data_IF_541844379996
#
_entry.id   IF_541844379996
#
_cell.length_a   1.000
_cell.length_b   1.000
_cell.length_c   1.000
_cell.angle_alpha   90.00
_cell.angle_beta   90.00
_cell.angle_gamma   90.00
#
_symmetry.space_group_name_H-M   'P 1'
#
loop_
_entity.id
_entity.type
_entity.pdbx_description
1 polymer ?
#
# COMPACT_ATOMS: atom_id res chain seq x y z
N UNK A 1 3.05 14.60 4.27
CA UNK A 1 3.90 13.55 4.53
C UNK A 1 3.59 12.64 5.82
N UNK A 2 3.78 11.49 6.29
CA UNK A 2 3.77 10.57 6.88
C UNK A 2 5.21 10.57 7.58
N UNK A 3 5.20 10.92 8.86
CA UNK A 3 6.47 11.20 9.29
C UNK A 3 7.19 9.54 9.49
N UNK A 4 8.49 9.70 9.24
CA UNK A 4 9.37 8.28 9.49
C UNK A 4 9.42 8.19 10.54
N UNK A 5 8.99 7.32 11.86
CA UNK A 5 9.26 6.92 13.05
C UNK A 5 11.15 6.40 13.26
N UNK A 6 11.57 7.02 14.24
CA UNK A 6 12.73 7.42 14.52
C UNK A 6 13.80 6.00 14.77
N UNK A 7 12.95 4.61 14.95
CA UNK A 7 13.34 3.28 15.15
C UNK A 7 14.14 2.72 13.70
N UNK A 8 12.72 2.66 12.71
CA UNK A 8 13.23 3.21 11.40
C UNK A 8 14.33 3.91 10.63
N UNK A 9 13.71 5.17 11.04
CA UNK A 9 15.20 6.20 10.65
C UNK A 9 16.52 5.85 11.14
N UNK A 10 16.46 5.02 12.15
CA UNK A 10 18.06 4.70 12.82
C UNK A 10 18.24 3.14 11.90
N UNK A 11 17.53 2.34 11.83
CA UNK A 11 17.92 1.19 10.34
C UNK A 11 17.99 1.44 8.89
N UNK A 12 17.63 2.69 8.72
CA UNK A 12 18.11 3.27 7.74
C UNK A 12 18.97 3.88 7.30
N UNK A 13 19.72 4.74 8.59
CA UNK A 13 20.92 5.20 8.48
C UNK A 13 22.34 4.52 9.20
N UNK A 14 22.08 3.03 9.47
CA UNK A 14 22.99 2.22 9.85
C UNK A 14 23.92 1.86 9.06
N UNK A 15 23.63 1.96 7.39
CA UNK A 15 24.05 1.36 6.12
C UNK A 15 24.48 2.28 5.24
N UNK A 16 25.22 2.92 4.76
CA UNK A 16 24.72 4.26 3.75
C UNK A 16 24.20 3.64 2.66
N UNK A 17 24.14 2.62 2.03
CA UNK A 17 23.77 1.64 0.44
C UNK A 17 22.08 1.63 0.94
N UNK A 18 21.83 1.53 2.15
CA UNK A 18 20.34 0.91 2.46
C UNK A 18 19.57 2.12 2.58
N UNK A 19 20.29 3.74 2.94
CA UNK A 19 20.19 4.96 3.16
C UNK A 19 19.72 5.90 1.85
N UNK A 20 20.92 4.98 0.88
CA UNK A 20 20.86 5.92 -0.40
C UNK A 20 19.70 5.40 -1.16
N UNK A 21 19.22 3.74 -1.50
CA UNK A 21 18.36 3.52 -1.93
C UNK A 21 17.31 4.05 -1.44
N UNK A 22 16.52 4.23 -0.03
CA UNK A 22 15.67 4.77 0.50
C UNK A 22 15.42 6.06 0.23
N UNK A 23 16.30 6.71 -0.24
CA UNK A 23 16.36 8.20 -0.44
C UNK A 23 15.68 8.32 -2.42
N UNK A 24 16.37 7.13 -3.08
CA UNK A 24 15.79 6.63 -4.05
C UNK A 24 14.39 6.44 -4.54
N UNK A 25 13.74 6.18 -3.41
CA UNK A 25 12.37 5.83 -3.61
C UNK A 25 11.66 7.00 -3.63
N UNK A 26 10.21 6.78 -4.14
CA UNK A 26 9.16 7.96 -4.64
C UNK A 26 8.58 8.01 -2.94
N UNK A 27 8.39 9.22 -3.00
CA UNK A 27 7.87 9.39 -1.86
C UNK A 27 6.24 8.88 -1.39
N UNK A 28 5.83 8.25 -2.42
CA UNK A 28 4.70 7.46 -1.98
C UNK A 28 5.07 5.97 -1.72
N UNK A 29 6.38 5.22 -2.19
CA UNK A 29 7.01 3.94 -1.55
C UNK A 29 7.68 4.51 -0.04
N UNK A 30 8.19 5.27 0.11
CA UNK A 30 8.54 5.90 1.13
C UNK A 30 7.70 5.39 2.26
N UNK A 31 6.47 6.29 2.09
CA UNK A 31 4.74 6.32 2.59
C UNK A 31 4.12 4.73 3.04
N UNK A 32 4.45 3.71 1.88
CA UNK A 32 4.11 2.18 1.99
C UNK A 32 5.32 1.58 2.77
N UNK A 33 6.09 1.75 2.99
CA UNK A 33 6.91 1.12 3.97
C UNK A 33 6.94 1.69 5.54
N UNK A 34 6.49 3.02 5.57
CA UNK A 34 6.12 3.96 6.79
C UNK A 34 5.17 3.41 6.97
N UNK A 35 3.93 3.13 6.78
CA UNK A 35 2.70 2.65 7.00
C UNK A 35 2.67 1.38 7.03
N UNK A 36 3.29 0.29 6.79
CA UNK A 36 3.61 -1.13 6.68
C UNK A 36 4.14 -1.24 8.03
N UNK A 37 5.14 -0.59 8.38
CA UNK A 37 6.14 -0.49 9.87
C UNK A 37 5.43 -0.27 10.84
N UNK A 38 4.24 0.80 10.96
CA UNK A 38 3.77 1.41 11.85
C UNK A 38 2.08 0.23 12.13
N UNK A 39 1.93 0.02 10.98
CA UNK A 39 0.66 -1.23 11.21
C UNK A 39 0.80 -2.46 12.21
N UNK A 40 2.26 -2.39 12.00
CA UNK A 40 2.37 -3.68 13.25
C UNK A 40 2.37 -3.37 14.81
N UNK A 41 1.47 -3.97 15.32
CA UNK A 41 1.08 -3.38 16.55
C UNK A 41 2.04 -4.39 17.71
N UNK A 42 2.65 -5.40 17.27
CA UNK A 42 3.15 -6.09 18.31
C UNK A 42 4.64 -5.22 18.17
N UNK A 43 5.60 -5.55 19.20
CA UNK A 43 7.40 -4.81 18.68
C UNK A 43 7.88 -5.14 18.97
N UNK A 44 7.87 -6.97 18.67
CA UNK A 44 8.26 -8.09 17.82
C UNK A 44 8.32 -7.50 16.03
N UNK A 45 6.99 -7.83 16.21
CA UNK A 45 6.49 -7.70 14.56
C UNK A 45 6.71 -6.69 13.81
N UNK A 46 7.16 -5.16 14.46
CA UNK A 46 7.39 -4.21 14.03
C UNK A 46 9.32 -4.35 13.78
N UNK A 47 10.14 -5.00 14.88
CA UNK A 47 11.47 -5.04 14.72
C UNK A 47 11.52 -6.03 13.40
N UNK A 48 10.70 -7.23 13.22
CA UNK A 48 11.01 -7.63 12.34
C UNK A 48 10.64 -6.84 10.85
N UNK A 49 9.86 -5.80 10.78
CA UNK A 49 9.44 -5.34 9.26
C UNK A 49 10.09 -4.32 9.27
N UNK A 50 11.19 -3.77 10.03
CA UNK A 50 11.91 -2.95 9.70
C UNK A 50 13.38 -3.39 9.26
N UNK A 51 13.68 -4.96 9.34
CA UNK A 51 15.27 -5.42 9.42
C UNK A 51 14.75 -6.20 7.64
N UNK A 52 13.31 -6.09 7.85
CA UNK A 52 13.40 -7.06 6.14
C UNK A 52 12.68 -5.71 5.40
N UNK A 53 12.57 -4.40 5.72
CA UNK A 53 12.28 -3.21 4.87
C UNK A 53 13.93 -3.14 4.71
N UNK A 54 14.73 -2.94 5.09
CA UNK A 54 16.11 -3.15 4.80
C UNK A 54 17.12 -4.00 3.83
N UNK A 55 16.48 -5.35 3.89
CA UNK A 55 16.63 -6.40 3.35
C UNK A 55 16.16 -6.08 1.89
N UNK A 56 14.60 -5.68 1.68
CA UNK A 56 13.78 -5.53 0.39
C UNK A 56 14.65 -4.30 -0.17
N UNK A 57 15.36 -3.36 0.08
CA UNK A 57 15.84 -2.03 -0.03
C UNK A 57 17.30 -2.80 -1.16
N UNK A 58 17.23 -3.64 -0.46
CA UNK A 58 19.06 -4.13 -0.60
C UNK A 58 18.81 -4.96 -1.57
N UNK A 59 17.36 -6.04 -1.74
CA UNK A 59 17.36 -6.41 -3.18
C UNK A 59 16.38 -6.05 -4.17
N UNK A 60 16.31 -4.40 -4.24
CA UNK A 60 15.72 -3.61 -5.14
C UNK A 60 14.50 -3.60 -5.17
N UNK A 61 13.65 -4.16 -4.26
CA UNK A 61 12.24 -4.32 -3.64
C UNK A 61 11.96 -2.60 -3.51
N UNK A 62 11.33 -2.06 -4.13
CA UNK A 62 10.35 -1.13 -4.00
C UNK A 62 9.02 -0.81 -2.96
N UNK A 63 8.54 -1.84 -2.41
CA UNK A 63 7.63 -2.18 -1.63
C UNK A 63 7.45 -3.09 -0.79
N UNK A 64 6.60 -3.48 -0.26
CA UNK A 64 6.93 -4.34 0.97
C UNK A 64 5.65 -5.73 0.33
N UNK A 65 6.46 -6.56 0.36
CA UNK A 65 5.94 -7.70 -0.42
C UNK A 65 4.62 -7.91 -0.37
N UNK A 66 3.87 -8.07 1.21
CA UNK A 66 2.19 -7.98 1.62
C UNK A 66 1.53 -7.13 1.55
N UNK A 67 2.01 -5.86 0.98
CA UNK A 67 1.22 -4.49 1.62
C UNK A 67 0.09 -4.86 0.60
N UNK A 68 -0.72 -5.61 0.27
CA UNK A 68 -2.19 -5.16 -0.55
C UNK A 68 -3.26 -5.44 0.27
N UNK A 69 -4.24 -4.45 1.40
CA UNK A 69 -5.16 -4.99 2.23
C UNK A 69 -6.05 -4.02 1.35
N UNK A 70 -6.79 -5.23 0.58
CA UNK A 70 -7.96 -5.27 0.05
C UNK A 70 -9.25 -4.71 0.78
N UNK A 71 -9.46 -3.40 1.00
CA UNK A 71 -10.76 -3.59 1.93
C UNK A 71 -11.90 -4.53 1.50
N UNK A 72 -12.71 -5.06 2.69
CA UNK A 72 -13.61 -6.18 2.16
C UNK A 72 -14.66 -6.08 1.95
N UNK A 73 -15.02 -4.30 2.35
CA UNK A 73 -16.12 -3.95 0.87
C UNK A 73 -15.85 -4.26 -0.28
N UNK A 74 -14.39 -3.57 -0.78
CA UNK A 74 -14.32 -3.91 -1.84
C UNK A 74 -14.29 -4.99 -2.42
N UNK A 75 -13.62 -6.25 -2.18
CA UNK A 75 -13.86 -7.32 -2.26
C UNK A 75 -14.97 -8.12 -2.25
N UNK A 76 -15.98 -7.68 -1.45
CA UNK A 76 -17.37 -7.93 -1.67
C UNK A 76 -18.34 -7.60 -2.76
N UNK A 77 -18.48 -6.31 -3.01
CA UNK A 77 -18.80 -5.58 -4.14
C UNK A 77 -17.88 -6.03 -5.51
N UNK A 78 -17.18 -6.02 -5.26
CA UNK A 78 -16.40 -7.08 -7.08
C UNK A 78 -16.93 -8.38 -7.15
N UNK A 79 -16.96 -9.41 -5.88
CA UNK A 79 -17.59 -10.22 -5.85
C UNK A 79 -19.18 -10.49 -6.61
N UNK A 80 -19.78 -9.59 -6.43
CA UNK A 80 -20.99 -9.07 -6.88
C UNK A 80 -21.32 -8.40 -8.41
N UNK A 81 -20.17 -7.93 -8.88
CA UNK A 81 -19.75 -8.18 -10.45
C UNK A 81 -18.99 -8.34 -10.95
N UNK A 82 -19.31 -9.43 -11.50
CA UNK A 82 -18.47 -10.31 -12.60
C UNK A 82 -17.27 -9.62 -13.54
N UNK A 83 -17.43 -8.36 -14.27
CA UNK A 83 -16.76 -7.43 -15.24
C UNK A 83 -15.90 -6.51 -14.46
N UNK A 84 -16.18 -6.26 -13.13
CA UNK A 84 -15.51 -5.38 -12.14
C UNK A 84 -14.66 -6.73 -11.77
N UNK A 85 -15.10 -7.35 -11.60
CA UNK A 85 -13.47 -8.81 -10.95
C UNK A 85 -12.83 -8.92 -11.99
N UNK A 86 -13.15 -9.17 -13.42
CA UNK A 86 -12.51 -9.17 -14.12
C UNK A 86 -11.28 -8.60 -14.35
N UNK A 87 -11.92 -7.16 -14.62
CA UNK A 87 -11.17 -6.39 -15.12
C UNK A 87 -10.37 -5.80 -13.39
N UNK A 88 -10.41 -6.23 -12.41
CA UNK A 88 -9.90 -6.13 -11.21
C UNK A 88 -8.58 -6.97 -11.40
N UNK A 89 -8.68 -7.99 -11.81
CA UNK A 89 -7.73 -9.10 -12.05
C UNK A 89 -6.98 -8.56 -12.57
N UNK A 90 -7.33 -7.89 -13.99
CA UNK A 90 -6.47 -8.14 -15.17
C UNK A 90 -5.56 -6.40 -14.84
N UNK A 91 -5.83 -5.51 -13.30
CA UNK A 91 -4.61 -4.53 -13.18
C UNK A 91 -3.37 -5.06 -12.83
N UNK A 92 -2.55 -4.00 -12.83
CA UNK A 92 -1.37 -4.53 -12.52
C UNK A 92 -1.14 -4.59 -10.65
N UNK A 93 -0.16 -4.97 -10.17
CA UNK A 93 0.02 -4.73 -8.33
C UNK A 93 -0.16 -3.41 -8.03
N UNK A 94 0.19 -2.65 -8.68
CA UNK A 94 0.26 -0.83 -8.52
C UNK A 94 -0.89 -0.54 -8.87
N UNK A 95 -1.72 -0.58 -9.92
CA UNK A 95 -2.86 -0.14 -9.63
C UNK A 95 -4.16 -0.50 -9.41
N UNK A 96 -4.12 -1.90 -8.38
CA UNK A 96 -4.59 -2.24 -7.41
C UNK A 96 -4.76 -1.81 -5.90
N UNK A 97 -3.13 -0.89 -5.93
CA UNK A 97 -2.73 -0.47 -4.34
C UNK A 97 -3.32 0.95 -4.51
N UNK A 98 -3.16 1.79 -6.11
CA UNK A 98 -3.59 3.51 -6.10
C UNK A 98 -4.97 3.20 -5.85
N UNK A 99 -6.15 2.20 -6.19
CA UNK A 99 -7.59 2.27 -6.14
C UNK A 99 -7.86 2.14 -4.50
N UNK A 100 -6.92 1.20 -3.47
CA UNK A 100 -7.26 0.94 -2.57
C UNK A 100 -6.73 2.04 -1.71
N UNK A 101 -5.34 3.08 -1.95
CA UNK A 101 -5.12 3.94 -1.37
C UNK A 101 -6.06 5.06 -1.36
N UNK A 102 -6.25 5.06 -2.65
CA UNK A 102 -7.53 5.80 -2.88
C UNK A 102 -8.95 6.28 -1.94
N UNK A 103 -9.10 4.65 -1.92
CA UNK A 103 -10.10 4.29 -1.00
C UNK A 103 -9.96 4.55 0.23
N UNK A 104 -8.84 4.31 0.91
CA UNK A 104 -8.80 4.20 2.54
C UNK A 104 -7.87 5.95 2.56
N UNK A 105 -7.59 6.57 1.57
CA UNK A 105 -7.21 8.14 1.85
C UNK A 105 -8.05 8.72 3.10
N UNK A 106 -10.13 8.58 2.99
CA UNK A 106 -10.54 8.86 3.66
C UNK A 106 -10.45 8.27 5.05
N UNK A 107 -10.91 8.98 6.20
CA UNK A 107 -11.10 8.35 7.34
C UNK A 107 -12.48 8.28 7.84
N UNK A 108 -13.44 8.96 7.12
CA UNK A 108 -14.94 8.85 6.92
C UNK A 108 -15.45 7.36 6.32
N UNK A 109 -16.41 6.27 7.39
CA UNK A 109 -16.13 5.05 6.55
C UNK A 109 -17.38 5.15 5.70
N UNK A 110 -18.67 6.12 5.80
CA UNK A 110 -19.45 6.41 4.51
C UNK A 110 -18.49 7.33 3.52
N UNK A 111 -17.67 7.59 3.17
CA UNK A 111 -16.88 8.03 2.03
C UNK A 111 -16.09 6.92 1.84
N UNK A 112 -15.61 6.15 2.24
CA UNK A 112 -14.91 4.60 1.49
C UNK A 112 -15.72 3.71 1.00
N UNK A 113 -16.69 3.79 1.50
CA UNK A 113 -18.27 2.94 0.94
C UNK A 113 -18.42 3.72 -0.67
N UNK A 114 -18.74 5.33 -0.50
CA UNK A 114 -18.39 5.85 -1.76
C UNK A 114 -18.21 5.74 -2.71
N UNK A 115 -16.82 5.63 -2.38
CA UNK A 115 -14.84 5.49 -3.29
C UNK A 115 -14.87 3.96 -3.41
N UNK A 116 -15.42 3.07 -2.80
CA UNK A 116 -15.15 1.80 -3.12
C UNK A 116 -16.28 1.31 -4.31
N UNK A 117 -17.65 1.76 -4.29
CA UNK A 117 -18.83 1.96 -5.46
C UNK A 117 -18.21 2.25 -6.39
N UNK A 118 -17.94 3.71 -6.43
CA UNK A 118 -17.02 3.97 -7.67
C UNK A 118 -16.06 3.45 -8.53
N UNK A 119 -14.95 2.99 -7.54
CA UNK A 119 -13.88 2.43 -8.17
C UNK A 119 -14.59 0.47 -8.78
N UNK A 120 -15.77 0.27 -8.16
CA UNK A 120 -16.26 -0.70 -8.56
C UNK A 120 -16.94 -0.24 -10.34
N UNK A 121 -18.08 1.33 -10.11
CA UNK A 121 -18.61 1.23 -11.38
C UNK A 121 -17.58 1.76 -12.72
N UNK A 122 -16.46 2.55 -12.09
CA UNK A 122 -15.40 2.58 -13.26
C UNK A 122 -14.80 1.29 -13.75
N UNK A 123 -14.05 0.36 -12.67
CA UNK A 123 -13.69 -0.93 -12.95
C UNK A 123 -15.06 -1.49 -14.20
N UNK A 124 -16.47 -1.73 -14.18
CA UNK A 124 -17.27 -2.04 -14.73
C UNK A 124 -17.54 -1.39 -16.03
N UNK A 125 -17.15 0.03 -16.55
CA UNK A 125 -17.36 0.65 -17.14
C UNK A 125 -16.27 0.54 -18.13
N UNK A 126 -14.95 0.11 -17.43
CA UNK A 126 -13.56 0.03 -18.61
C UNK A 126 -12.91 1.42 -18.33
N UNK A 127 -13.31 2.80 -17.62
CA UNK A 127 -12.94 3.59 -17.51
C UNK A 127 -11.40 3.62 -16.66
N UNK A 128 -11.12 4.37 -16.75
CA UNK A 128 -9.31 4.15 -16.12
C UNK A 128 -9.69 5.23 -14.45
N UNK A 129 -8.84 4.09 -13.66
CA UNK A 129 -8.82 3.91 -12.12
C UNK A 129 -8.30 5.36 -11.97
N UNK A 130 -9.42 5.85 -10.73
CA UNK A 130 -8.26 6.86 -9.81
C UNK A 130 -7.24 7.22 -9.57
#
# INVERSE_FOLDING_TARGET
MERVPTDLQKALNSDAKIHELWQKLTPVAQRDFVRWVVSAKQKETRLRRIARTCDMLVSGKKRPCCYSVVPMELYTLLGKNSKAKAQWKALSANQKRDCVDWIQSVNETNKRTERTKKVVAQLSAEKRTP
#
